data_IF_630347068249
#
_entry.id   IF_630347068249
#
_cell.length_a   1.000
_cell.length_b   1.000
_cell.length_c   1.000
_cell.angle_alpha   90.00
_cell.angle_beta   90.00
_cell.angle_gamma   90.00
#
_symmetry.space_group_name_H-M   'P 1'
#
loop_
_entity.id
_entity.type
_entity.pdbx_description
1 polymer ?
#
# COMPACT_ATOMS: atom_id res chain seq x y z
N UNK A 1 3.28 -5.36 -8.69
CA UNK A 1 3.19 -4.92 -7.38
C UNK A 1 1.75 -5.84 -6.94
N UNK A 2 1.65 -7.15 -8.10
CA UNK A 2 -0.24 -7.81 -7.75
C UNK A 2 -0.15 -8.53 -6.58
N UNK A 3 1.24 -9.11 -6.15
CA UNK A 3 1.19 -10.02 -4.82
C UNK A 3 1.45 -9.62 -3.60
N UNK A 4 1.87 -7.82 -3.70
CA UNK A 4 2.05 -7.24 -2.27
C UNK A 4 0.19 -6.75 -2.02
N UNK A 5 -0.54 -6.70 -2.63
CA UNK A 5 -1.79 -6.47 -1.71
C UNK A 5 -2.46 -7.75 -2.21
N UNK A 6 -1.95 -8.93 -2.58
CA UNK A 6 -2.53 -10.45 -2.15
C UNK A 6 -2.65 -10.71 -0.60
N UNK A 7 -0.61 -10.04 -0.58
CA UNK A 7 -0.40 -10.70 0.72
C UNK A 7 -1.04 -9.28 1.75
N UNK A 8 -1.63 -8.41 1.46
CA UNK A 8 -2.65 -7.65 2.45
C UNK A 8 -3.96 -8.60 2.58
N UNK A 9 -4.60 -8.92 1.66
CA UNK A 9 -5.94 -9.99 1.82
C UNK A 9 -5.24 -11.02 2.27
N UNK A 10 -4.32 -11.78 2.37
CA UNK A 10 -3.46 -12.93 2.95
C UNK A 10 -3.66 -12.21 4.68
N UNK A 11 -2.78 -11.55 4.84
CA UNK A 11 -2.50 -10.75 6.15
C UNK A 11 -4.30 -10.49 7.02
N UNK A 12 -4.93 -10.21 5.82
CA UNK A 12 -6.09 -9.72 6.93
C UNK A 12 -6.97 -11.04 7.47
N UNK A 13 -6.97 -12.17 6.40
CA UNK A 13 -7.39 -13.22 6.66
C UNK A 13 -6.38 -13.89 7.82
N UNK A 14 -4.83 -13.86 8.01
CA UNK A 14 -4.68 -14.48 9.36
C UNK A 14 -4.43 -13.65 10.41
N UNK A 15 -4.55 -12.87 10.66
CA UNK A 15 -5.52 -12.10 11.48
C UNK A 15 -6.76 -12.69 12.11
N UNK A 16 -7.17 -13.49 11.55
CA UNK A 16 -8.79 -14.07 12.32
C UNK A 16 -8.13 -15.11 13.08
N UNK A 17 -7.54 -16.58 12.02
CA UNK A 17 -6.84 -17.46 12.93
C UNK A 17 -6.00 -17.11 14.24
N UNK A 18 -6.05 -16.34 14.73
CA UNK A 18 -5.59 -15.72 16.13
C UNK A 18 -6.70 -15.92 17.02
N UNK A 19 -8.05 -16.44 17.03
CA UNK A 19 -8.29 -16.19 17.49
C UNK A 19 -9.34 -17.77 18.13
N UNK A 20 -8.73 -18.62 17.44
CA UNK A 20 -8.67 -20.05 17.41
C UNK A 20 -7.58 -21.02 17.18
N UNK A 21 -7.06 -21.35 18.23
CA UNK A 21 -5.47 -21.65 17.96
C UNK A 21 -5.13 -23.05 17.08
N UNK A 22 -4.09 -22.51 16.39
CA UNK A 22 -3.27 -23.43 16.01
C UNK A 22 -1.91 -22.32 15.17
N UNK A 23 -0.87 -22.88 15.79
CA UNK A 23 0.85 -21.91 15.83
C UNK A 23 1.12 -22.51 14.27
N UNK A 24 0.90 -21.50 13.41
CA UNK A 24 2.15 -22.02 11.95
C UNK A 24 3.16 -21.39 12.22
N UNK A 25 4.50 -22.01 12.60
CA UNK A 25 5.70 -21.72 12.84
C UNK A 25 6.03 -20.66 11.85
N UNK A 26 5.76 -19.64 11.45
CA UNK A 26 6.91 -18.93 10.97
C UNK A 26 7.07 -17.62 12.01
N UNK A 27 8.48 -17.70 11.98
CA UNK A 27 9.51 -17.11 12.32
C UNK A 27 9.38 -15.58 12.49
N UNK A 28 8.68 -14.65 13.78
CA UNK A 28 7.59 -13.66 13.84
C UNK A 28 8.78 -12.41 13.44
N UNK A 29 9.67 -12.10 13.37
CA UNK A 29 10.64 -11.18 12.50
C UNK A 29 10.68 -11.39 11.44
N UNK A 30 10.21 -12.50 10.80
CA UNK A 30 9.94 -12.60 9.31
C UNK A 30 8.99 -11.64 8.78
N UNK A 31 7.73 -12.26 9.65
CA UNK A 31 6.03 -11.67 9.18
C UNK A 31 6.04 -10.14 9.44
N UNK A 32 6.80 -9.73 10.49
CA UNK A 32 6.85 -8.73 10.88
C UNK A 32 7.27 -7.42 9.29
N UNK A 33 8.74 -7.89 8.91
CA UNK A 33 8.92 -7.80 7.93
C UNK A 33 8.25 -7.68 7.00
N UNK A 34 7.43 -8.52 6.53
CA UNK A 34 6.78 -8.87 4.97
C UNK A 34 5.85 -7.58 5.67
N UNK A 35 5.11 -7.38 6.86
CA UNK A 35 3.65 -6.58 6.96
C UNK A 35 4.36 -5.18 7.22
N UNK A 36 5.51 -4.82 7.07
CA UNK A 36 5.93 -3.16 7.35
C UNK A 36 6.24 -3.03 5.90
N UNK A 37 7.07 -3.83 5.15
CA UNK A 37 7.22 -3.73 3.90
C UNK A 37 5.80 -3.36 2.59
N UNK A 38 4.58 -4.37 3.34
CA UNK A 38 3.79 -4.18 2.81
C UNK A 38 2.94 -2.77 3.01
N UNK A 39 3.11 -2.39 4.49
CA UNK A 39 2.45 -0.95 4.95
C UNK A 39 2.65 0.01 3.34
N UNK A 40 4.35 0.18 3.91
CA UNK A 40 5.43 1.08 3.08
C UNK A 40 5.20 0.91 1.35
N UNK A 41 4.73 -0.17 1.16
CA UNK A 41 4.30 -0.05 -0.59
C UNK A 41 2.98 -0.14 -0.39
N UNK A 42 1.91 -0.07 0.29
CA UNK A 42 0.90 0.55 -0.11
C UNK A 42 0.66 2.23 -0.03
N UNK A 43 1.64 2.05 1.16
CA UNK A 43 1.36 4.05 1.17
C UNK A 43 1.99 4.75 -0.11
N UNK A 44 3.50 4.16 -0.87
CA UNK A 44 3.81 4.47 -1.43
C UNK A 44 3.25 4.38 -3.07
N UNK A 45 2.19 3.37 -3.02
CA UNK A 45 1.14 3.01 -3.90
C UNK A 45 0.05 4.47 -3.99
N UNK A 46 -0.56 4.85 -3.16
CA UNK A 46 -1.13 5.81 -2.84
C UNK A 46 -0.96 7.53 -3.38
N UNK A 47 0.43 7.79 -2.47
CA UNK A 47 1.49 8.83 -3.17
C UNK A 47 1.44 9.13 -4.57
N UNK A 48 2.18 8.13 -5.23
CA UNK A 48 2.31 8.02 -6.49
C UNK A 48 1.60 7.65 -7.08
N UNK A 49 0.29 7.23 -7.47
CA UNK A 49 -0.84 7.34 -8.45
C UNK A 49 -1.66 8.77 -8.55
N UNK A 50 -1.15 9.55 -7.36
CA UNK A 50 -1.83 10.76 -8.07
C UNK A 50 -2.73 11.38 -8.42
N UNK A 51 -4.07 10.03 -7.70
CA UNK A 51 -5.24 10.59 -7.95
C UNK A 51 -6.44 10.65 -6.47
N UNK A 52 -6.92 10.40 -6.25
CA UNK A 52 -8.37 9.70 -5.51
C UNK A 52 -8.41 8.54 -5.19
N UNK A 53 -8.15 7.97 -4.21
CA UNK A 53 -8.37 6.17 -3.88
C UNK A 53 -9.16 6.26 -2.56
N UNK A 54 -10.60 5.28 -2.40
CA UNK A 54 -10.79 4.51 -1.63
C UNK A 54 -10.47 3.62 -1.17
N UNK A 55 -9.83 3.23 -0.52
CA UNK A 55 -9.44 1.33 -0.41
C UNK A 55 -10.83 0.78 0.87
N UNK A 56 -11.58 0.49 0.57
CA UNK A 56 -12.79 -0.58 0.95
C UNK A 56 -12.34 -1.20 2.49
N UNK A 57 -13.33 -0.95 3.35
CA UNK A 57 -12.90 -2.20 4.71
C UNK A 57 -13.90 -3.16 4.04
N UNK A 58 -12.68 -4.62 4.79
CA UNK A 58 -13.52 -6.13 4.36
C UNK A 58 -14.27 -5.73 5.04
N UNK A 59 -15.35 -6.75 4.41
CA UNK A 59 -16.77 -7.11 5.45
C UNK A 59 -16.76 -7.97 6.80
N UNK A 60 -17.38 -8.36 6.94
CA UNK A 60 -17.31 -8.93 8.61
C UNK A 60 -17.68 -10.49 8.02
N UNK A 61 -18.52 -10.39 7.38
CA UNK A 61 -19.01 -11.79 6.72
C UNK A 61 -17.77 -12.16 5.66
N UNK A 62 -16.92 -13.08 5.72
CA UNK A 62 -15.86 -13.90 4.48
C UNK A 62 -16.08 -15.05 4.17
N UNK A 63 -17.70 -15.16 4.12
CA UNK A 63 -18.07 -16.58 3.34
C UNK A 63 -18.82 -15.71 2.35
N UNK A 64 -19.30 -14.43 2.50
CA UNK A 64 -20.72 -14.07 1.87
C UNK A 64 -20.15 -13.33 0.62
N UNK A 65 -20.84 -12.72 -0.55
CA UNK A 65 -20.82 -12.60 -1.95
C UNK A 65 -20.04 -11.05 -1.34
N UNK A 66 -20.53 -10.71 -0.46
CA UNK A 66 -19.47 -9.05 -0.17
C UNK A 66 -18.26 -9.52 0.22
N UNK A 67 -17.66 -10.59 0.41
CA UNK A 67 -15.74 -10.35 0.45
C UNK A 67 -15.71 -11.07 -0.61
N UNK A 68 -16.45 -11.54 -1.78
CA UNK A 68 -15.56 -11.86 -3.13
C UNK A 68 -15.54 -10.83 -3.65
N UNK A 69 -16.76 -9.40 -3.97
CA UNK A 69 -16.95 -8.16 -4.25
C UNK A 69 -15.80 -7.32 -3.66
N UNK A 70 -15.37 -7.63 -2.16
CA UNK A 70 -14.35 -6.52 -1.93
C UNK A 70 -13.51 -7.05 -2.53
N UNK A 71 -12.71 -8.54 -2.57
CA UNK A 71 -11.35 -8.72 -3.29
C UNK A 71 -11.00 -8.32 -4.36
N UNK A 72 -12.22 -8.54 -4.90
CA UNK A 72 -12.26 -8.17 -6.36
C UNK A 72 -12.14 -6.41 -6.84
N UNK A 73 -12.89 -5.79 -6.04
CA UNK A 73 -12.50 -4.52 -5.79
C UNK A 73 -11.06 -4.44 -5.32
N UNK A 74 -10.53 -4.19 -4.07
CA UNK A 74 -9.11 -3.91 -3.98
C UNK A 74 -8.26 -5.20 -4.78
N UNK A 75 -8.83 -5.81 -5.83
CA UNK A 75 -7.34 -6.41 -6.83
C UNK A 75 -7.89 -5.09 -8.08
N UNK A 76 -8.83 -5.07 -8.48
CA UNK A 76 -9.09 -3.58 -9.63
C UNK A 76 -8.23 -2.72 -9.06
N UNK A 77 -8.44 -2.25 -7.61
CA UNK A 77 -7.74 -1.04 -7.20
C UNK A 77 -6.11 -1.15 -7.26
N UNK A 78 -5.45 -2.24 -6.80
CA UNK A 78 -4.37 -2.68 -7.14
C UNK A 78 -3.66 -2.97 -8.21
N UNK A 79 -4.23 -2.99 -9.51
CA UNK A 79 -3.55 -3.21 -10.64
C UNK A 79 -3.75 -1.60 -11.26
N UNK A 80 -5.18 -0.54 -10.97
CA UNK A 80 -4.68 0.45 -11.37
C UNK A 80 -3.54 1.57 -10.61
N UNK A 81 -3.46 1.08 -9.18
CA UNK A 81 -1.70 1.57 -8.93
C UNK A 81 -0.85 1.45 -8.65
N UNK A 82 -0.65 -0.10 -8.76
CA UNK A 82 0.25 -1.14 -9.69
C UNK A 82 0.61 -0.40 -10.99
N UNK A 83 -0.40 0.10 -11.73
CA UNK A 83 0.27 0.47 -13.08
C UNK A 83 0.40 2.21 -12.93
N UNK A 84 -0.14 3.10 -12.59
CA UNK A 84 -0.32 4.55 -12.38
C UNK A 84 1.05 4.82 -11.57
N UNK A 85 1.69 3.93 -10.50
CA UNK A 85 2.69 4.56 -9.62
C UNK A 85 4.37 4.24 -10.35
N UNK A 86 3.75 2.82 -11.43
CA UNK A 86 5.15 2.74 -12.33
C UNK A 86 5.17 3.32 -13.04
N UNK A 87 4.67 4.35 -13.96
CA UNK A 87 4.14 5.08 -14.75
C UNK A 87 4.57 6.48 -14.44
N UNK A 88 3.95 7.03 -12.98
CA UNK A 88 4.55 8.31 -12.87
C UNK A 88 6.24 8.32 -12.36
N UNK A 89 6.87 7.04 -11.25
CA UNK A 89 7.98 7.02 -11.17
C UNK A 89 9.17 6.75 -11.93
N UNK A 90 8.33 5.72 -13.34
CA UNK A 90 9.31 5.66 -14.50
C UNK A 90 9.73 7.12 -15.32
N UNK A 91 8.28 7.77 -15.50
CA UNK A 91 8.54 9.41 -15.98
C UNK A 91 9.66 10.07 -15.00
N UNK A 92 10.03 9.79 -13.97
CA UNK A 92 10.59 10.54 -13.11
C UNK A 92 12.44 10.02 -12.94
N UNK A 93 12.53 8.72 -13.09
CA UNK A 93 13.88 8.49 -12.60
C UNK A 93 14.30 7.28 -13.78
N UNK A 94 13.74 7.18 -14.98
CA UNK A 94 14.01 6.47 -15.93
C UNK A 94 14.05 5.12 -15.95
N UNK A 95 13.13 3.98 -14.85
CA UNK A 95 13.53 3.10 -14.61
C UNK A 95 12.33 2.31 -14.51
N UNK A 96 12.49 0.96 -15.23
CA UNK A 96 11.29 0.07 -15.33
C UNK A 96 10.54 0.06 -14.31
N UNK A 97 9.24 -0.95 -14.32
CA UNK A 97 8.61 -1.66 -13.47
C UNK A 97 9.18 -2.18 -12.03
N UNK A 98 9.35 -1.77 -10.66
CA UNK A 98 8.82 -2.22 -9.76
C UNK A 98 7.97 -3.73 -9.30
N UNK A 99 8.85 -5.10 -9.36
CA UNK A 99 7.91 -5.66 -9.58
C UNK A 99 7.81 -6.02 -7.54
N UNK A 100 8.40 -5.86 -6.91
CA UNK A 100 7.66 -5.94 -5.10
C UNK A 100 7.41 -5.05 -4.87
N UNK A 101 7.33 -5.21 -3.53
CA UNK A 101 6.86 -3.83 -2.57
C UNK A 101 8.40 -3.40 -2.28
N UNK A 102 9.10 -4.56 -1.79
CA UNK A 102 10.84 -4.10 -1.69
C UNK A 102 11.55 -3.47 -2.17
N UNK A 103 11.36 -4.20 -4.00
CA UNK A 103 11.89 -2.83 -4.90
C UNK A 103 11.18 -1.26 -4.81
N UNK A 104 9.96 -1.04 -4.69
CA UNK A 104 9.37 -0.04 -4.56
C UNK A 104 9.63 0.67 -4.18
N UNK A 105 9.91 0.23 -2.41
CA UNK A 105 10.51 1.09 -1.37
C UNK A 105 11.69 1.27 -1.25
N UNK A 106 12.59 0.41 -2.03
CA UNK A 106 14.20 0.52 -2.45
C UNK A 106 14.09 1.87 -3.78
N UNK A 107 13.07 1.68 -4.75
CA UNK A 107 13.06 3.02 -5.44
C UNK A 107 12.64 4.45 -5.00
N UNK A 108 11.40 4.12 -4.16
CA UNK A 108 11.04 5.65 -3.51
C UNK A 108 12.56 6.03 -2.23
N UNK A 109 12.65 5.25 -1.71
CA UNK A 109 14.11 5.82 -0.82
C UNK A 109 15.50 6.43 -2.14
N UNK A 110 15.27 5.48 -3.40
CA UNK A 110 16.33 6.68 -3.94
C UNK A 110 15.66 7.88 -4.92
N UNK A 111 14.45 7.61 -5.05
CA UNK A 111 13.73 9.36 -5.45
C UNK A 111 13.96 9.93 -4.64
N UNK A 112 13.82 9.85 -3.26
CA UNK A 112 13.95 10.71 -2.25
C UNK A 112 15.90 11.62 -2.77
N UNK A 113 16.46 10.57 -2.87
CA UNK A 113 17.57 11.26 -2.38
C UNK A 113 18.62 11.75 -3.84
N UNK A 114 17.72 10.81 -4.87
CA UNK A 114 18.50 11.43 -6.47
C UNK A 114 17.53 12.44 -6.91
N UNK A 115 15.74 12.68 -6.70
CA UNK A 115 15.06 13.52 -7.36
C UNK A 115 14.24 14.30 -6.21
N UNK A 116 14.77 14.56 -5.40
CA UNK A 116 14.70 15.49 -4.27
C UNK A 116 12.99 16.60 -4.54
N UNK A 117 13.39 17.09 -5.52
CA UNK A 117 11.91 18.03 -6.22
C UNK A 117 10.68 17.40 -6.89
N UNK A 118 10.79 16.31 -7.26
CA UNK A 118 9.99 15.26 -7.51
C UNK A 118 9.40 14.97 -6.47
N UNK A 119 10.30 14.14 -5.41
CA UNK A 119 9.52 13.51 -4.03
C UNK A 119 8.99 14.68 -3.12
N UNK A 120 9.41 15.62 -3.16
CA UNK A 120 8.91 16.71 -2.61
C UNK A 120 7.23 17.30 -3.10
N UNK A 121 7.17 17.36 -4.50
CA UNK A 121 5.98 17.23 -4.95
C UNK A 121 5.10 16.37 -4.90
N UNK A 122 5.66 15.05 -5.15
CA UNK A 122 4.56 13.82 -4.60
C UNK A 122 4.12 13.76 -3.36
N UNK A 123 4.70 14.57 -2.12
CA UNK A 123 4.38 14.18 -0.92
C UNK A 123 3.22 15.25 -0.82
N UNK A 124 3.77 16.33 -1.22
CA UNK A 124 2.85 17.87 -1.05
C UNK A 124 1.75 17.31 -1.81
N UNK A 125 1.48 17.05 -2.69
CA UNK A 125 0.46 16.00 -3.61
C UNK A 125 -0.96 15.61 -2.78
N UNK A 126 0.09 14.65 -2.60
CA UNK A 126 -0.60 13.57 -1.78
C UNK A 126 -1.74 14.41 -0.23
N UNK A 127 -0.39 15.12 0.43
CA UNK A 127 -0.57 15.72 1.95
C UNK A 127 -2.16 16.66 1.27
N UNK A 128 -1.92 17.59 0.54
CA UNK A 128 -3.45 18.43 -0.05
C UNK A 128 -4.44 17.54 -0.50
N UNK A 129 -4.43 16.45 -1.17
CA UNK A 129 -5.48 15.44 -1.71
C UNK A 129 -5.85 14.74 -0.26
N UNK A 130 -5.37 14.27 0.66
CA UNK A 130 -5.36 13.48 2.41
C UNK A 130 -6.43 14.72 2.69
N UNK A 131 -6.00 15.92 3.16
CA UNK A 131 -6.47 17.25 3.77
C UNK A 131 -8.16 17.34 3.14
N UNK A 132 -8.05 17.10 1.77
CA UNK A 132 -9.43 17.64 1.30
C UNK A 132 -10.14 16.39 0.66
N UNK A 133 -10.26 15.05 1.04
CA UNK A 133 -10.83 14.01 1.93
C UNK A 133 -11.07 12.96 0.28
N UNK A 134 -9.54 13.13 -0.25
CA UNK A 134 -9.58 12.47 -1.66
C UNK A 134 -9.08 11.01 -1.57
N UNK A 135 -8.42 10.77 -0.11
CA UNK A 135 -7.64 9.75 0.03
C UNK A 135 -8.59 9.20 1.03
N UNK A 136 -8.81 8.20 1.32
CA UNK A 136 -9.63 6.85 2.45
C UNK A 136 -8.88 6.06 2.30
N UNK A 137 -8.84 5.84 3.36
CA UNK A 137 -7.99 4.14 3.14
C UNK A 137 -8.62 3.61 4.42
N UNK A 138 -9.44 2.98 4.34
CA UNK A 138 -10.56 2.18 6.00
C UNK A 138 -10.02 1.14 5.57
N UNK A 139 -9.01 0.60 5.21
CA UNK A 139 -8.46 -1.26 5.47
C UNK A 139 -7.18 -1.20 6.54
N UNK A 140 -6.69 0.04 6.33
CA UNK A 140 -5.02 0.17 6.78
C UNK A 140 -5.57 1.03 8.64
N UNK A 141 -5.07 0.34 9.48
CA UNK A 141 -5.17 1.43 10.83
C UNK A 141 -4.65 2.79 10.66
N UNK A 142 -5.17 3.56 11.49
CA UNK A 142 -4.13 5.27 11.54
C UNK A 142 -3.44 5.13 11.95
N UNK A 143 -2.44 3.99 12.91
CA UNK A 143 -1.50 4.25 13.21
C UNK A 143 -0.58 3.62 12.19
N UNK A 144 -1.23 3.00 11.12
CA UNK A 144 -0.40 2.13 10.64
C UNK A 144 -0.47 3.34 8.48
N UNK A 145 -0.88 4.10 8.96
CA UNK A 145 -1.18 5.37 7.61
C UNK A 145 0.06 6.11 7.82
N UNK A 146 0.80 6.88 7.01
CA UNK A 146 1.61 7.57 6.75
C UNK A 146 1.06 9.11 6.77
N UNK A 147 1.63 9.80 7.78
CA UNK A 147 1.13 11.14 8.28
C UNK A 147 1.82 12.02 7.67
N UNK A 148 1.73 13.17 7.33
CA UNK A 148 2.64 14.38 7.29
C UNK A 148 4.09 14.48 8.12
N UNK A 149 3.89 14.18 8.77
CA UNK A 149 5.59 13.68 9.58
C UNK A 149 6.22 12.84 9.39
N UNK A 150 5.95 11.77 8.47
CA UNK A 150 6.34 10.43 7.93
C UNK A 150 7.06 11.46 6.58
N UNK A 151 6.39 12.43 5.93
CA UNK A 151 6.74 12.37 4.21
C UNK A 151 8.11 13.73 4.69
N UNK A 152 7.56 14.40 5.59
CA UNK A 152 8.64 15.64 5.98
C UNK A 152 10.12 15.16 6.65
N UNK A 153 10.17 14.44 7.21
CA UNK A 153 11.74 13.75 7.56
C UNK A 153 12.05 13.57 6.71
#
# INVERSE_FOLDING_TARGET
>A
MQRTLQKLVAAHESKATSADGAVAHGNPKKQQFVRADLKAGVNVMIIAAGREVDVPTAPLDRDGVAYRLWKQRVWTLAEDLDKKVNAALGSIDGKGRSKTAGSLRKRWRKLRADHRSAYDALCSAFITRKANGGIVDRCTPASHQWKQKDLES
#
